data_IF_586940286208
#
_entry.id   IF_586940286208
#
_cell.length_a   1.000
_cell.length_b   1.000
_cell.length_c   1.000
_cell.angle_alpha   90.00
_cell.angle_beta   90.00
_cell.angle_gamma   90.00
#
_symmetry.space_group_name_H-M   'P 1'
#
loop_
_entity.id
_entity.type
_entity.pdbx_description
1 polymer ?
#
# COMPACT_ATOMS: atom_id res chain seq x y z
N UNK A 1 6.98 7.60 0.59
CA UNK A 1 5.43 6.91 0.33
C UNK A 1 4.56 8.47 0.91
N UNK A 2 4.68 8.56 1.55
CA UNK A 2 3.50 9.36 3.21
C UNK A 2 4.05 10.63 3.35
N UNK A 3 5.44 11.07 2.98
CA UNK A 3 6.08 11.96 3.54
C UNK A 3 5.75 12.69 4.87
N UNK A 4 6.05 11.54 5.35
CA UNK A 4 5.77 11.37 7.32
C UNK A 4 7.25 10.82 7.52
N UNK A 5 7.66 10.95 8.71
CA UNK A 5 8.44 9.77 9.15
C UNK A 5 7.54 8.99 10.05
N UNK A 6 7.75 7.41 9.77
CA UNK A 6 6.96 6.43 10.70
C UNK A 6 8.02 5.36 10.99
N UNK A 7 9.42 5.50 11.32
CA UNK A 7 10.38 4.46 11.09
C UNK A 7 10.33 4.16 12.23
N UNK A 8 10.24 4.45 13.43
CA UNK A 8 9.66 3.85 14.80
C UNK A 8 8.21 3.01 14.36
N UNK A 9 7.49 3.25 14.03
CA UNK A 9 6.07 2.14 13.66
C UNK A 9 6.34 1.07 12.74
N UNK A 10 7.14 1.73 11.59
CA UNK A 10 7.20 0.63 10.48
C UNK A 10 8.21 -0.66 11.80
N UNK A 11 9.34 0.11 12.55
CA UNK A 11 10.03 -1.44 12.66
C UNK A 11 9.14 -2.10 13.48
N UNK A 12 8.06 -1.63 14.58
CA UNK A 12 6.88 -2.62 15.46
C UNK A 12 6.38 -3.65 14.52
N UNK A 13 6.47 -3.47 13.43
CA UNK A 13 5.56 -4.30 12.15
C UNK A 13 6.50 -4.85 11.45
N UNK A 14 7.90 -4.68 11.48
CA UNK A 14 8.80 -5.39 10.31
C UNK A 14 8.99 -7.22 10.33
N UNK A 15 8.15 -7.83 11.67
CA UNK A 15 8.76 -9.03 12.01
C UNK A 15 7.54 -10.33 10.89
N UNK A 16 6.95 -9.64 10.17
CA UNK A 16 6.42 -10.32 9.04
C UNK A 16 6.28 -9.68 8.03
N UNK A 17 6.82 -8.81 7.63
CA UNK A 17 7.22 -8.04 6.33
C UNK A 17 7.85 -8.79 5.47
N UNK A 18 7.75 -8.74 4.15
CA UNK A 18 7.92 -9.56 3.07
C UNK A 18 8.98 -7.98 2.31
N UNK A 19 9.87 -8.27 1.58
CA UNK A 19 10.20 -6.76 0.28
C UNK A 19 10.44 -8.36 -0.83
N UNK A 20 9.91 -7.26 -2.18
CA UNK A 20 10.17 -7.51 -3.51
C UNK A 20 11.67 -7.31 -3.92
N UNK A 21 12.57 -8.02 -4.04
CA UNK A 21 13.97 -7.53 -4.15
C UNK A 21 14.06 -8.44 -5.93
N UNK A 22 15.17 -7.07 -6.71
CA UNK A 22 15.29 -7.04 -8.08
C UNK A 22 16.62 -6.56 -8.22
N UNK A 23 17.41 -7.80 -8.56
CA UNK A 23 18.38 -7.11 -9.25
C UNK A 23 19.28 -6.63 -7.46
N UNK A 24 18.91 -6.83 -6.48
CA UNK A 24 19.67 -6.42 -5.01
C UNK A 24 19.38 -4.91 -4.78
N UNK A 25 18.09 -4.28 -5.37
CA UNK A 25 17.03 -3.08 -4.88
C UNK A 25 15.72 -3.54 -4.66
N UNK A 26 15.35 -3.42 -3.67
CA UNK A 26 14.00 -3.18 -3.07
C UNK A 26 12.78 -2.32 -3.75
N UNK A 27 12.27 -3.14 -4.50
CA UNK A 27 11.22 -2.30 -5.31
C UNK A 27 9.88 -2.11 -4.81
N UNK A 28 9.93 -3.21 -3.61
CA UNK A 28 8.32 -3.05 -2.90
C UNK A 28 8.02 -3.72 -1.52
N UNK A 29 7.17 -3.28 -0.76
CA UNK A 29 7.45 -4.29 0.21
C UNK A 29 5.66 -4.32 0.85
N UNK A 30 5.47 -5.61 1.69
CA UNK A 30 4.20 -5.74 2.53
C UNK A 30 4.54 -5.91 3.83
N UNK A 31 3.91 -5.26 4.87
CA UNK A 31 3.75 -5.00 5.94
C UNK A 31 2.30 -5.33 6.13
N UNK A 32 2.03 -6.93 6.75
CA UNK A 32 0.46 -7.35 6.67
C UNK A 32 -0.31 -6.76 7.48
N UNK A 33 0.45 -6.33 9.21
CA UNK A 33 -0.08 -6.02 10.43
C UNK A 33 -0.27 -4.46 10.39
N UNK A 34 1.03 -3.80 9.56
CA UNK A 34 1.02 -2.28 9.68
C UNK A 34 -0.14 -1.58 9.28
N UNK A 35 -1.28 -1.48 9.95
CA UNK A 35 -2.98 -0.67 9.81
C UNK A 35 -3.56 -2.25 9.07
N UNK A 36 -4.47 -1.87 7.88
CA UNK A 36 -5.07 -2.95 7.08
C UNK A 36 -3.86 -3.68 6.26
N UNK A 37 -2.78 -3.59 5.92
CA UNK A 37 -1.71 -4.12 5.42
C UNK A 37 -1.34 -3.18 4.35
N UNK A 38 0.13 -2.28 5.04
CA UNK A 38 0.58 -1.61 4.29
C UNK A 38 1.67 -2.11 3.08
N UNK A 39 1.25 -1.54 1.87
CA UNK A 39 1.72 -2.02 0.63
C UNK A 39 2.36 -0.78 0.41
N UNK A 40 3.56 -0.52 0.06
CA UNK A 40 4.16 0.24 -0.83
C UNK A 40 5.30 -0.15 -1.95
N UNK A 41 4.97 0.40 -3.25
CA UNK A 41 5.73 -0.31 -4.51
C UNK A 41 6.43 0.97 -5.40
N UNK A 42 7.50 0.66 -5.80
CA UNK A 42 7.75 1.68 -7.09
C UNK A 42 6.96 1.85 -8.39
N UNK A 43 6.39 0.14 -8.49
CA UNK A 43 5.97 0.01 -10.18
C UNK A 43 4.07 -1.07 -9.59
N UNK A 44 2.96 -0.73 -10.52
CA UNK A 44 1.91 -1.35 -10.42
C UNK A 44 2.18 -2.72 -10.98
N UNK A 45 3.24 -3.47 -11.19
CA UNK A 45 3.47 -4.81 -10.98
C UNK A 45 3.96 -5.48 -9.67
N UNK A 46 4.41 -4.76 -9.09
CA UNK A 46 5.33 -5.22 -7.85
C UNK A 46 4.04 -5.09 -7.04
N UNK A 47 3.04 -4.09 -6.80
CA UNK A 47 2.17 -3.43 -6.07
C UNK A 47 1.08 -4.67 -5.80
N UNK A 48 0.73 -5.08 -7.33
CA UNK A 48 -0.51 -5.72 -7.67
C UNK A 48 -0.24 -7.58 -7.00
N UNK A 49 1.66 -7.38 -7.12
CA UNK A 49 2.20 -8.95 -6.79
C UNK A 49 1.49 -9.23 -5.32
N UNK A 50 2.53 -8.17 -4.27
CA UNK A 50 2.21 -7.91 -3.18
C UNK A 50 0.54 -8.18 -2.54
N UNK A 51 -0.15 -7.38 -3.68
CA UNK A 51 -1.57 -7.34 -3.15
C UNK A 51 -1.99 -8.90 -3.17
N UNK A 52 -1.64 -9.96 -4.43
CA UNK A 52 -1.96 -10.92 -4.25
C UNK A 52 -1.67 -11.89 -2.86
N UNK A 53 -0.42 -11.72 -2.26
CA UNK A 53 -0.10 -12.25 -0.91
C UNK A 53 -0.53 -11.87 0.14
N UNK A 54 -1.41 -10.58 0.24
CA UNK A 54 -2.02 -9.88 1.34
C UNK A 54 -3.81 -10.59 1.19
N UNK A 55 -4.28 -10.72 0.06
CA UNK A 55 -6.04 -10.47 -0.13
C UNK A 55 -6.19 -11.98 0.55
N UNK A 56 -5.37 -12.81 -0.01
CA UNK A 56 -6.17 -14.53 1.30
C UNK A 56 -6.10 -14.58 2.97
N UNK A 57 -5.63 -13.42 3.38
CA UNK A 57 -5.77 -13.41 4.88
C UNK A 57 -6.45 -12.14 4.69
N UNK A 58 -6.69 -11.11 3.90
CA UNK A 58 -7.18 -10.04 4.55
C UNK A 58 -8.61 -9.16 3.26
N UNK A 59 -9.96 -9.58 3.61
CA UNK A 59 -11.08 -9.53 2.61
C UNK A 59 -10.92 -8.34 2.05
N UNK A 60 -10.18 -7.16 1.98
CA UNK A 60 -10.17 -5.84 1.96
C UNK A 60 -8.81 -5.10 1.16
N UNK A 61 -8.95 -3.56 0.96
CA UNK A 61 -8.03 -3.17 0.92
C UNK A 61 -7.94 -1.50 0.67
N UNK A 62 -7.06 -0.98 1.72
CA UNK A 62 -7.60 0.65 1.63
C UNK A 62 -6.35 1.37 0.91
N UNK A 63 -7.35 1.80 -0.21
CA UNK A 63 -6.49 2.52 -1.52
C UNK A 63 -6.63 4.46 -1.51
N UNK A 64 -5.69 4.93 -1.79
CA UNK A 64 -5.71 6.45 -2.08
C UNK A 64 -6.36 6.58 -3.34
N UNK A 65 -7.47 7.32 -3.27
CA UNK A 65 -7.93 7.89 -4.57
C UNK A 65 -7.44 8.55 -5.60
N UNK A 66 -7.70 8.37 -6.75
CA UNK A 66 -7.25 8.14 -8.06
C UNK A 66 -5.75 7.31 -8.74
N UNK A 67 -5.76 5.96 -7.89
CA UNK A 67 -5.13 4.77 -8.48
C UNK A 67 -5.79 3.63 -9.63
N UNK A 68 -6.06 4.62 -10.74
CA UNK A 68 -6.59 4.13 -11.57
C UNK A 68 -7.04 2.96 -12.11
N UNK A 69 -5.37 2.82 -12.22
CA UNK A 69 -4.68 0.99 -12.38
C UNK A 69 -5.23 -0.16 -11.76
N UNK A 70 -5.04 0.03 -10.16
CA UNK A 70 -5.15 -1.19 -9.26
C UNK A 70 -6.67 -1.14 -8.83
N UNK A 71 -7.19 0.10 -9.12
CA UNK A 71 -8.68 0.08 -8.84
C UNK A 71 -9.41 -0.24 -10.01
N UNK A 72 -8.85 -0.71 -11.02
CA UNK A 72 -9.71 -1.34 -12.33
C UNK A 72 -9.25 -2.83 -11.90
N UNK A 73 -7.93 -3.37 -11.47
CA UNK A 73 -7.33 -5.28 -11.43
C UNK A 73 -8.23 -5.31 -10.44
N UNK A 74 -8.22 -4.24 -9.39
CA UNK A 74 -9.83 -5.38 -7.89
C UNK A 74 -10.85 -5.30 -8.23
N UNK A 75 -11.45 -4.53 -9.39
CA UNK A 75 -12.77 -4.65 -9.79
C UNK A 75 -13.02 -5.85 -10.81
N UNK A 76 -11.78 -5.80 -11.66
CA UNK A 76 -11.95 -7.07 -12.47
C UNK A 76 -11.49 -8.31 -11.42
N UNK A 77 -11.49 -8.36 -10.27
CA UNK A 77 -11.29 -9.59 -9.69
C UNK A 77 -12.75 -9.69 -8.80
N UNK A 78 -13.45 -8.88 -9.11
CA UNK A 78 -14.68 -8.95 -8.22
C UNK A 78 -14.72 -8.13 -6.86
N UNK A 79 -13.57 -7.24 -6.84
CA UNK A 79 -13.98 -6.22 -5.40
C UNK A 79 -15.17 -5.42 -5.87
N UNK A 80 -15.42 -4.59 -5.00
CA UNK A 80 -16.02 -3.42 -5.23
C UNK A 80 -15.98 -2.47 -4.21
N UNK A 81 -15.41 -0.78 -5.08
CA UNK A 81 -15.38 0.17 -4.13
C UNK A 81 -15.56 0.50 -3.27
N UNK A 82 -15.46 0.89 -1.62
CA UNK A 82 -16.22 1.74 -0.98
C UNK A 82 -15.78 2.89 -0.53
N UNK A 83 -16.32 3.96 0.08
CA UNK A 83 -15.71 5.09 0.63
C UNK A 83 -15.18 4.95 2.31
N UNK A 84 -14.06 5.00 2.19
CA UNK A 84 -13.31 4.73 3.94
C UNK A 84 -13.31 5.52 4.42
N UNK A 85 -12.14 6.86 4.01
CA UNK A 85 -12.17 8.04 4.61
C UNK A 85 -11.89 9.14 3.90
N UNK A 86 -11.23 10.37 4.52
CA UNK A 86 -10.69 11.28 3.76
C UNK A 86 -9.69 11.67 4.75
N UNK A 87 -8.34 11.96 3.82
CA UNK A 87 -7.17 11.90 4.48
C UNK A 87 -6.65 13.55 4.76
N UNK A 88 -6.83 14.26 5.95
CA UNK A 88 -6.85 15.66 6.26
C UNK A 88 -5.22 15.57 6.36
N UNK A 89 -4.87 17.09 6.41
CA UNK A 89 -3.62 17.60 6.45
C UNK A 89 -3.82 19.08 6.93
N UNK A 90 -3.38 19.24 8.30
CA UNK A 90 -2.94 20.67 8.77
C UNK A 90 -1.69 21.14 8.70
N UNK A 91 -1.36 22.46 7.98
CA UNK A 91 0.18 22.97 7.83
C UNK A 91 0.31 23.53 6.43
N UNK A 92 1.55 22.96 6.27
CA UNK A 92 2.52 22.68 4.84
C UNK A 92 2.26 21.58 4.32
N UNK A 93 1.65 21.18 3.17
CA UNK A 93 1.53 20.10 2.45
C UNK A 93 2.74 19.13 2.74
N UNK A 94 2.64 17.91 2.50
CA UNK A 94 3.51 17.14 2.88
C UNK A 94 3.62 16.71 1.19
N UNK A 95 5.01 15.85 1.11
CA UNK A 95 5.44 15.52 -0.18
C UNK A 95 4.52 13.97 -0.28
N UNK A 96 3.69 13.63 -0.27
CA UNK A 96 2.52 12.96 -0.79
C UNK A 96 3.19 11.94 -1.48
N UNK A 97 3.15 10.86 -2.04
CA UNK A 97 3.51 10.21 -3.31
C UNK A 97 2.12 8.84 -3.26
N UNK A 98 1.11 9.45 -3.84
CA UNK A 98 0.05 8.30 -4.00
C UNK A 98 0.22 6.79 -4.03
N UNK A 99 0.74 7.37 -5.71
CA UNK A 99 0.50 6.22 -6.62
C UNK A 99 2.18 4.93 -6.57
N UNK A 100 2.45 5.34 -4.90
CA UNK A 100 3.46 4.04 -4.64
C UNK A 100 2.72 3.03 -3.37
N UNK A 101 1.26 3.48 -3.41
CA UNK A 101 0.66 2.87 -1.74
C UNK A 101 -0.84 2.05 -2.74
N UNK A 102 -0.07 0.92 -2.28
CA UNK A 102 -1.09 -0.50 -3.00
C UNK A 102 -2.15 -1.12 -1.43
N UNK A 103 -2.03 -0.50 -0.59
CA UNK A 103 -2.18 -0.96 0.12
C UNK A 103 -2.22 -0.33 1.80
N UNK A 104 -2.45 0.00 3.00
CA UNK A 104 -2.78 0.96 3.66
C UNK A 104 -3.40 -0.09 5.25
#
# INVERSE_FOLDING_TARGET
ATGEDRSTWLREHDYLSRVWLEQGRVRGFLLPLAGEGLIIAEDPEVGLELQRWLLPVQDHVTLPVGQSEVHAHLVKQGYSPAPAFVRMVRGAALAWRAGLVFGW
#
